data_IF_265583458845
#
_entry.id   IF_265583458845
#
_cell.length_a   1.000
_cell.length_b   1.000
_cell.length_c   1.000
_cell.angle_alpha   90.00
_cell.angle_beta   90.00
_cell.angle_gamma   90.00
#
_symmetry.space_group_name_H-M   'P 1'
#
loop_
_entity.id
_entity.type
_entity.pdbx_description
1 polymer ?
#
# COMPACT_ATOMS: atom_id res chain seq x y z
N UNK A 1 -2.99 -12.56 17.03
CA UNK A 1 -1.35 -11.86 17.44
C UNK A 1 -1.88 -10.52 17.48
N UNK A 2 -1.20 -9.63 18.29
CA UNK A 2 -1.12 -8.22 18.49
C UNK A 2 -1.19 -7.48 17.32
N UNK A 3 -1.72 -6.46 16.68
CA UNK A 3 -0.54 -5.73 15.79
C UNK A 3 0.36 -5.15 15.73
N UNK A 4 1.09 -5.48 14.74
CA UNK A 4 2.37 -5.39 14.72
C UNK A 4 2.94 -4.24 13.62
N UNK A 5 3.59 -3.47 14.24
CA UNK A 5 4.19 -2.04 13.33
C UNK A 5 4.88 -2.83 11.93
N UNK A 6 4.80 -2.44 10.44
CA UNK A 6 4.46 -3.00 9.55
C UNK A 6 5.33 -1.57 8.46
N UNK A 7 6.83 -1.48 7.62
CA UNK A 7 6.88 -1.15 5.97
C UNK A 7 6.25 -1.56 5.05
N UNK A 8 5.61 -1.37 4.45
CA UNK A 8 5.00 -2.20 2.81
C UNK A 8 5.31 -1.64 1.74
N UNK A 9 6.18 -2.23 0.78
CA UNK A 9 6.40 -1.85 -0.30
C UNK A 9 4.98 -1.75 -1.14
N UNK A 10 5.26 -0.80 -1.50
CA UNK A 10 3.87 -0.31 -2.59
C UNK A 10 4.20 -0.91 -3.81
N UNK A 11 5.01 -1.33 -4.69
CA UNK A 11 5.46 -2.08 -5.74
C UNK A 11 5.10 -3.29 -6.08
N UNK A 12 5.23 -4.19 -4.75
CA UNK A 12 4.73 -5.32 -4.26
C UNK A 12 3.70 -5.22 -3.86
N UNK A 13 2.89 -4.39 -2.83
CA UNK A 13 1.79 -4.73 -2.60
C UNK A 13 0.16 -4.42 -3.68
N UNK A 14 0.84 -3.36 -4.55
CA UNK A 14 0.16 -3.06 -6.22
C UNK A 14 0.75 -2.93 -7.11
N UNK A 15 0.91 -4.12 -7.65
CA UNK A 15 1.39 -4.51 -9.07
C UNK A 15 0.95 -3.77 -10.27
N UNK A 16 1.77 -2.88 -10.66
CA UNK A 16 1.30 -2.10 -11.65
C UNK A 16 0.57 -0.65 -11.50
N UNK A 17 0.41 -0.53 -10.52
CA UNK A 17 0.29 1.07 -9.79
C UNK A 17 1.14 2.03 -10.24
N UNK A 18 0.89 2.80 -10.60
CA UNK A 18 1.76 4.13 -10.88
C UNK A 18 2.59 4.10 -12.61
N UNK A 19 2.29 2.84 -13.48
CA UNK A 19 2.43 2.62 -14.69
C UNK A 19 2.26 3.45 -15.85
N UNK A 20 1.30 4.07 -15.33
CA UNK A 20 0.26 5.02 -16.13
C UNK A 20 1.27 5.72 -17.18
N UNK A 21 1.10 5.63 -18.27
CA UNK A 21 2.09 6.42 -19.37
C UNK A 21 1.70 8.01 -18.84
N UNK A 22 0.16 8.14 -18.72
CA UNK A 22 -0.01 9.72 -18.32
C UNK A 22 1.01 10.35 -17.33
N UNK A 23 1.38 11.46 -17.82
CA UNK A 23 2.30 12.21 -17.12
C UNK A 23 1.24 12.86 -15.72
N UNK A 24 2.03 13.14 -14.51
CA UNK A 24 1.80 13.94 -13.60
C UNK A 24 1.17 15.17 -14.00
N UNK A 25 1.65 16.33 -15.18
CA UNK A 25 1.60 17.37 -16.09
C UNK A 25 0.43 17.44 -16.76
N UNK A 26 -0.35 16.01 -17.27
CA UNK A 26 -1.30 15.67 -18.35
C UNK A 26 -2.68 15.79 -17.47
N UNK A 27 -2.42 15.25 -16.19
CA UNK A 27 -3.77 14.82 -15.11
C UNK A 27 -4.54 16.07 -14.74
N UNK A 28 -5.70 16.41 -14.68
CA UNK A 28 -6.68 17.32 -14.51
C UNK A 28 -5.87 18.17 -12.90
N UNK A 29 -5.98 19.11 -12.56
CA UNK A 29 -5.44 19.93 -11.39
C UNK A 29 -6.10 19.56 -10.26
N UNK A 30 -7.67 19.34 -10.17
CA UNK A 30 -8.18 18.49 -8.87
C UNK A 30 -8.01 16.73 -8.39
N UNK A 31 -7.38 16.32 -9.89
CA UNK A 31 -6.62 14.57 -9.48
C UNK A 31 -5.39 14.77 -9.06
N UNK A 32 -4.71 15.87 -9.92
CA UNK A 32 -3.17 16.36 -8.92
C UNK A 32 -3.24 16.77 -6.86
N UNK A 33 -4.38 17.33 -7.01
CA UNK A 33 -4.20 17.79 -5.55
C UNK A 33 -5.17 16.49 -4.64
N UNK A 34 -6.26 16.04 -5.09
CA UNK A 34 -6.73 14.69 -3.99
C UNK A 34 -6.28 13.45 -4.72
N UNK A 35 -5.31 13.20 -5.36
CA UNK A 35 -4.83 11.92 -6.02
C UNK A 35 -4.25 10.89 -5.02
N UNK A 36 -4.56 9.52 -4.51
CA UNK A 36 -3.68 9.11 -3.38
C UNK A 36 -1.56 9.01 -4.47
N UNK A 37 -1.11 9.18 -3.30
CA UNK A 37 0.03 9.13 -3.77
C UNK A 37 1.48 7.94 -3.09
N UNK A 38 1.09 7.45 -4.02
CA UNK A 38 2.08 5.79 -3.69
C UNK A 38 3.51 6.33 -3.32
N UNK A 39 4.12 6.51 -2.15
CA UNK A 39 4.93 6.14 -2.14
C UNK A 39 5.91 4.87 -2.42
N UNK A 40 7.26 4.68 -2.13
CA UNK A 40 8.01 3.36 -2.44
C UNK A 40 7.36 2.25 -1.41
N UNK A 41 7.17 3.46 -0.21
CA UNK A 41 7.13 2.24 0.92
C UNK A 41 5.92 3.22 1.44
N UNK A 42 5.35 2.63 2.73
CA UNK A 42 4.43 2.90 3.54
C UNK A 42 4.51 2.50 4.70
N UNK A 43 4.22 3.33 5.87
CA UNK A 43 3.63 2.83 7.08
C UNK A 43 2.41 2.10 7.57
N UNK A 44 2.23 0.88 8.60
CA UNK A 44 1.13 0.28 8.22
C UNK A 44 1.57 -0.91 9.87
N UNK A 45 0.53 -1.52 10.33
CA UNK A 45 0.18 -2.25 10.95
C UNK A 45 0.18 -3.25 10.54
N UNK A 46 0.35 -4.54 10.51
CA UNK A 46 -0.05 -6.20 10.22
C UNK A 46 -0.83 -6.56 11.39
N UNK A 47 -2.35 -6.82 10.88
CA UNK A 47 -3.38 -7.60 11.79
C UNK A 47 -3.48 -8.82 12.33
N UNK A 48 -3.00 -9.80 10.81
CA UNK A 48 -3.10 -11.20 10.91
C UNK A 48 -2.42 -11.74 9.61
N UNK A 49 -1.93 -13.01 9.69
CA UNK A 49 -1.47 -13.55 8.99
C UNK A 49 -2.23 -14.76 8.63
N UNK A 50 -2.46 -14.89 7.05
CA UNK A 50 -2.93 -16.33 6.42
C UNK A 50 -1.86 -17.22 5.35
N UNK A 51 -2.41 -18.51 5.97
CA UNK A 51 -1.26 -19.38 4.99
C UNK A 51 -2.16 -19.81 3.66
N UNK A 52 -1.65 -19.50 2.57
CA UNK A 52 -2.04 -20.34 1.21
C UNK A 52 -1.45 -21.65 1.15
N UNK A 53 -2.79 -22.10 0.15
CA UNK A 53 -2.47 -23.64 -0.05
C UNK A 53 -1.46 -24.07 -0.60
N UNK A 54 -0.84 -23.12 -1.36
CA UNK A 54 0.83 -22.79 -2.13
C UNK A 54 1.73 -23.08 -1.08
N UNK A 55 1.65 -23.20 -0.26
CA UNK A 55 2.63 -22.53 1.01
C UNK A 55 2.94 -21.09 1.59
N UNK A 56 2.34 -20.36 0.76
CA UNK A 56 3.01 -18.83 0.66
C UNK A 56 2.47 -18.09 1.75
N UNK A 57 2.58 -16.49 2.30
CA UNK A 57 2.02 -16.13 3.18
C UNK A 57 1.22 -14.92 2.71
N UNK A 58 -0.11 -14.17 3.37
CA UNK A 58 -0.36 -13.27 3.53
C UNK A 58 -0.94 -12.36 4.62
N UNK A 59 -0.49 -10.99 4.59
CA UNK A 59 -0.55 -10.28 5.62
C UNK A 59 -1.93 -9.19 5.31
N UNK A 60 -2.53 -9.49 6.27
CA UNK A 60 -3.70 -8.17 5.89
C UNK A 60 -2.73 -7.31 6.81
N UNK A 61 -3.00 -6.24 6.37
CA UNK A 61 -2.28 -4.73 6.59
C UNK A 61 -3.45 -3.39 6.76
N UNK A 62 -3.05 -2.70 7.94
CA UNK A 62 -4.15 -1.86 7.64
C UNK A 62 -2.89 -0.21 7.87
N UNK A 63 -3.07 0.81 6.24
CA UNK A 63 -2.50 1.12 5.77
C UNK A 63 -2.94 3.16 5.67
N UNK A 64 -2.04 4.23 5.62
CA UNK A 64 -2.71 5.43 5.21
C UNK A 64 -1.99 5.36 4.16
N UNK A 65 -2.75 5.81 2.93
CA UNK A 65 -1.82 5.64 1.57
C UNK A 65 -2.27 7.82 1.36
N UNK A 66 -1.07 8.82 1.09
CA UNK A 66 -1.43 10.16 1.65
C UNK A 66 -1.64 10.55 0.30
N UNK A 67 -2.91 11.03 0.20
CA UNK A 67 -3.04 12.81 -0.78
C UNK A 67 -2.50 13.89 -0.75
N UNK A 68 -3.22 14.55 -1.25
CA UNK A 68 -2.76 16.31 -1.21
C UNK A 68 -3.23 17.02 -0.19
N UNK A 69 -4.40 16.27 0.26
CA UNK A 69 -5.12 17.26 1.62
C UNK A 69 -5.49 16.13 2.54
N UNK A 70 -4.54 14.97 2.79
CA UNK A 70 -4.63 14.14 4.23
C UNK A 70 -4.14 12.86 4.18
N UNK A 71 -5.00 11.73 4.65
CA UNK A 71 -4.61 10.60 3.66
C UNK A 71 -5.47 9.71 4.05
N UNK A 72 -5.67 8.46 3.28
CA UNK A 72 -6.90 7.51 2.67
C UNK A 72 -6.72 6.41 3.50
N UNK A 73 -7.41 6.22 4.63
CA UNK A 73 -6.84 4.29 5.30
C UNK A 73 -7.39 3.55 4.69
N UNK A 74 -6.66 2.38 4.38
CA UNK A 74 -6.95 1.22 3.77
C UNK A 74 -6.57 0.22 4.47
N UNK A 75 -7.42 -1.39 4.73
CA UNK A 75 -7.38 -2.04 4.87
C UNK A 75 -7.32 -3.39 3.58
N UNK A 76 -6.29 -3.81 3.51
CA UNK A 76 -5.68 -4.78 2.48
C UNK A 76 -5.42 -6.51 2.78
N UNK A 77 -5.03 -7.09 2.03
CA UNK A 77 -4.14 -8.74 2.05
C UNK A 77 -3.21 -7.86 0.78
N UNK A 78 -1.49 -8.34 1.52
CA UNK A 78 -0.48 -8.51 0.59
C UNK A 78 0.12 -9.14 0.74
N UNK A 79 1.28 -9.61 0.15
CA UNK A 79 2.02 -10.97 0.15
C UNK A 79 3.18 -10.38 1.41
N UNK A 80 3.22 -11.53 1.81
CA UNK A 80 4.80 -11.10 2.80
C UNK A 80 5.76 -10.76 2.39
N UNK A 81 5.97 -10.94 1.30
CA UNK A 81 7.45 -10.47 0.30
C UNK A 81 7.02 -8.71 0.07
N UNK A 82 5.20 -8.64 0.34
CA UNK A 82 5.75 -6.94 0.35
C UNK A 82 5.83 -6.25 2.23
N UNK A 83 5.79 -6.81 2.82
CA UNK A 83 6.00 -6.52 4.34
C UNK A 83 7.38 -6.55 4.93
N UNK A 84 7.69 -5.45 5.45
CA UNK A 84 9.00 -5.34 6.62
C UNK A 84 8.57 -5.36 7.78
N UNK A 85 9.34 -5.79 8.72
CA UNK A 85 8.73 -5.12 10.03
C UNK A 85 9.75 -4.16 10.99
N UNK A 86 9.15 -3.72 11.50
CA UNK A 86 10.21 -1.79 11.89
C UNK A 86 10.19 -2.07 13.41
#
# INVERSE_FOLDING_TARGET
>A
MPPTPCLVSTSRAFPGAGAARRGRNELPLWLRAHGLQLQPELHGVVLRWARLTSGDWLAEVQLAIPTGHGAVPITTWVSQQAVRAV
#
